data_IF_011825702301
#
_entry.id   IF_011825702301
#
_cell.length_a   1.000
_cell.length_b   1.000
_cell.length_c   1.000
_cell.angle_alpha   90.00
_cell.angle_beta   90.00
_cell.angle_gamma   90.00
#
_symmetry.space_group_name_H-M   'P 1'
#
loop_
_entity.id
_entity.type
_entity.pdbx_description
1 polymer ?
#
# COMPACT_ATOMS: atom_id res chain seq x y z
N UNK A 1 5.06 19.52 -7.21
CA UNK A 1 4.45 19.95 -5.81
C UNK A 1 3.93 18.89 -5.69
N UNK A 2 3.15 18.95 -4.80
CA UNK A 2 1.77 17.87 -3.65
C UNK A 2 0.38 18.36 -4.54
N UNK A 3 0.68 19.94 -4.02
CA UNK A 3 -1.03 20.36 -4.76
C UNK A 3 -1.12 20.18 -5.93
N UNK A 4 -0.24 21.09 -6.48
CA UNK A 4 -0.66 21.12 -8.12
C UNK A 4 -0.47 20.29 -9.12
N UNK A 5 0.61 18.89 -8.76
CA UNK A 5 1.58 17.61 -9.22
C UNK A 5 2.42 18.26 -10.13
N UNK A 6 2.63 20.18 -9.84
CA UNK A 6 3.87 20.33 -10.64
C UNK A 6 5.13 19.43 -10.45
N UNK A 7 5.52 18.26 -11.81
CA UNK A 7 7.05 18.18 -11.70
C UNK A 7 8.08 19.40 -11.82
N UNK A 8 8.74 19.62 -10.48
CA UNK A 8 9.92 20.58 -10.24
C UNK A 8 11.54 19.73 -11.58
N UNK A 9 11.89 18.49 -10.92
CA UNK A 9 13.28 17.72 -11.75
C UNK A 9 12.55 16.20 -11.99
N UNK A 10 12.70 15.70 -12.95
CA UNK A 10 12.72 14.37 -13.45
C UNK A 10 14.05 13.47 -14.11
N UNK A 11 13.90 12.43 -13.91
CA UNK A 11 15.18 11.47 -14.26
C UNK A 11 14.42 9.92 -14.42
N UNK A 12 14.55 9.83 -15.64
CA UNK A 12 14.04 8.34 -15.66
C UNK A 12 12.63 8.27 -15.51
N UNK A 13 11.70 8.82 -15.07
CA UNK A 13 10.44 8.91 -14.45
C UNK A 13 10.00 7.65 -15.11
N UNK A 14 9.70 7.17 -16.77
CA UNK A 14 8.50 6.74 -17.49
C UNK A 14 9.20 5.23 -17.12
N UNK A 15 10.37 5.24 -16.87
CA UNK A 15 11.27 3.73 -16.79
C UNK A 15 10.29 2.72 -15.56
N UNK A 16 10.29 1.68 -15.94
CA UNK A 16 9.56 0.82 -15.02
C UNK A 16 10.74 0.03 -14.18
N UNK A 17 10.20 0.30 -13.23
CA UNK A 17 10.94 -0.33 -11.45
C UNK A 17 10.48 -1.09 -10.79
N UNK A 18 11.15 -2.14 -9.68
CA UNK A 18 9.86 -2.97 -9.18
C UNK A 18 9.70 -2.57 -7.89
N UNK A 19 8.83 -2.04 -7.45
CA UNK A 19 7.66 -1.61 -6.63
C UNK A 19 8.13 -2.01 -5.42
N UNK A 20 8.92 -2.98 -4.71
CA UNK A 20 9.45 -4.11 -3.62
C UNK A 20 8.10 -3.82 -2.67
N UNK A 21 8.81 -3.07 -1.37
CA UNK A 21 8.02 -2.84 -0.49
C UNK A 21 6.94 -1.80 -0.74
N UNK A 22 7.10 -0.39 -1.68
CA UNK A 22 6.54 0.54 -1.92
C UNK A 22 5.04 0.38 -2.30
N UNK A 23 4.44 -0.66 -3.16
CA UNK A 23 3.53 -1.13 -3.27
C UNK A 23 2.55 -1.02 -2.06
N UNK A 24 2.79 -1.63 -0.92
CA UNK A 24 2.30 -1.59 0.48
C UNK A 24 1.10 0.21 0.99
N UNK A 25 1.88 0.84 -0.01
CA UNK A 25 1.03 2.30 0.36
C UNK A 25 -0.47 1.68 -0.93
N UNK A 26 0.02 2.11 -2.06
CA UNK A 26 -1.00 1.71 -2.78
C UNK A 26 -1.94 0.60 -2.42
N UNK A 27 -1.65 -0.37 -1.69
CA UNK A 27 -2.65 -1.62 -1.19
C UNK A 27 -3.22 -1.05 0.12
N UNK A 28 -2.54 -0.44 1.07
CA UNK A 28 -3.28 0.13 2.01
C UNK A 28 -4.73 1.15 1.54
N UNK A 29 -4.07 1.55 0.57
CA UNK A 29 -5.52 2.56 -0.33
C UNK A 29 -6.29 1.75 -0.85
N UNK A 30 -6.07 0.78 -1.26
CA UNK A 30 -7.05 0.04 -1.79
C UNK A 30 -7.91 -0.56 -0.61
N UNK A 31 -6.97 -0.84 0.51
CA UNK A 31 -8.60 -2.03 2.15
C UNK A 31 -8.92 -0.42 2.75
N UNK A 32 -8.52 0.99 2.02
CA UNK A 32 -9.60 2.40 2.89
C UNK A 32 -10.32 2.67 1.92
N UNK A 33 -10.20 2.80 0.60
CA UNK A 33 -11.19 2.20 -0.37
C UNK A 33 -12.45 1.50 -0.46
N UNK A 34 -12.14 0.47 0.14
CA UNK A 34 -13.36 -0.53 0.63
C UNK A 34 -13.94 -0.67 1.99
N UNK A 35 -13.05 0.46 2.98
CA UNK A 35 -13.49 0.93 3.99
C UNK A 35 -14.95 1.90 3.86
N UNK A 36 -14.27 2.92 2.92
CA UNK A 36 -15.26 4.00 2.55
C UNK A 36 -16.49 3.87 1.84
N UNK A 37 -16.09 2.53 1.20
CA UNK A 37 -17.51 1.66 0.41
C UNK A 37 -18.52 1.01 1.25
N UNK A 38 -18.04 1.07 2.85
CA UNK A 38 -18.59 0.22 3.30
C UNK A 38 -18.58 -1.16 3.78
N UNK A 39 -17.40 -2.07 2.55
CA UNK A 39 -17.10 -3.22 2.46
C UNK A 39 -15.98 -3.73 3.08
N UNK A 40 -15.35 -3.35 4.39
CA UNK A 40 -14.31 -3.04 4.79
C UNK A 40 -14.59 -2.42 6.65
N UNK A 41 -14.27 -3.02 7.46
CA UNK A 41 -13.88 -2.08 8.55
C UNK A 41 -12.40 -2.27 9.01
N UNK A 42 -12.15 -0.85 9.51
CA UNK A 42 -10.40 -0.62 10.18
C UNK A 42 -10.47 -1.58 11.58
N UNK A 43 -11.31 -2.03 12.60
CA UNK A 43 -11.82 -2.78 13.31
C UNK A 43 -12.17 -4.19 12.85
N UNK A 44 -12.21 -4.69 12.04
CA UNK A 44 -12.26 -5.95 11.83
C UNK A 44 -10.69 -6.85 11.95
N UNK A 45 -10.96 -7.60 13.02
CA UNK A 45 -9.89 -8.40 13.44
C UNK A 45 -9.37 -9.62 12.77
N UNK A 46 -8.50 -9.80 12.20
CA UNK A 46 -8.22 -10.43 11.10
C UNK A 46 -7.16 -11.77 12.07
N UNK A 47 -7.82 -12.99 11.99
CA UNK A 47 -7.00 -14.24 12.95
C UNK A 47 -6.49 -14.82 11.50
N UNK A 48 -5.05 -14.88 12.23
CA UNK A 48 -3.72 -15.75 11.17
C UNK A 48 -2.94 -16.76 12.65
N UNK A 49 -2.54 -17.54 11.31
CA UNK A 49 -2.09 -18.84 11.87
C UNK A 49 -0.51 -18.31 12.37
N UNK A 50 0.42 -19.61 12.43
CA UNK A 50 1.94 -19.49 12.68
C UNK A 50 2.42 -19.86 10.98
N UNK A 51 1.70 -20.44 10.24
CA UNK A 51 1.83 -20.65 8.67
C UNK A 51 1.96 -20.16 8.30
N UNK A 52 1.04 -18.82 8.27
CA UNK A 52 0.52 -17.85 7.40
C UNK A 52 1.86 -16.50 7.46
N UNK A 53 2.74 -16.58 8.76
CA UNK A 53 3.77 -15.60 8.57
C UNK A 53 5.04 -16.12 7.61
N UNK A 54 5.10 -14.95 7.23
CA UNK A 54 6.74 -15.19 5.69
C UNK A 54 7.84 -14.68 6.75
N UNK A 55 8.93 -14.45 6.26
CA UNK A 55 9.88 -13.86 6.17
C UNK A 55 9.98 -12.61 6.37
N UNK A 56 10.74 -11.87 7.51
CA UNK A 56 10.55 -10.40 7.59
C UNK A 56 9.04 -9.98 8.14
N UNK A 57 8.35 -10.79 8.80
CA UNK A 57 6.95 -10.23 9.77
C UNK A 57 7.26 -10.38 11.08
N UNK A 58 8.13 -9.36 11.50
CA UNK A 58 8.05 -8.96 13.30
C UNK A 58 6.88 -9.59 13.83
N UNK A 59 6.80 -10.34 14.62
CA UNK A 59 5.65 -10.64 15.65
C UNK A 59 5.41 -8.97 16.79
#
# INVERSE_FOLDING_TARGET
>A
DLASGRTLTAWRADERFPMMSTFKVVLCGAVLARVDASDEQLERKIHYRQQDLVYYSPG
#
